data_IF_655567405711
#
_entry.id   IF_655567405711
#
_cell.length_a   1.000
_cell.length_b   1.000
_cell.length_c   1.000
_cell.angle_alpha   90.00
_cell.angle_beta   90.00
_cell.angle_gamma   90.00
#
_symmetry.space_group_name_H-M   'P 1'
#
loop_
_entity.id
_entity.type
_entity.pdbx_description
1 polymer ?
#
# COMPACT_ATOMS: atom_id res chain seq x y z
N UNK A 1 98.86 65.25 9.88
CA UNK A 1 99.48 65.29 11.06
C UNK A 1 98.94 64.29 12.09
N UNK A 2 99.43 63.85 13.12
CA UNK A 2 98.93 63.42 14.86
C UNK A 2 98.55 62.09 14.31
N UNK A 3 98.49 61.18 14.50
CA UNK A 3 99.26 60.07 15.53
C UNK A 3 97.89 59.56 16.34
N UNK A 4 97.32 58.17 15.87
CA UNK A 4 97.74 56.78 16.59
C UNK A 4 96.67 56.68 18.28
N UNK A 5 96.45 55.26 18.57
CA UNK A 5 94.90 55.26 19.15
C UNK A 5 95.31 54.66 20.74
N UNK A 6 94.20 54.23 21.57
CA UNK A 6 93.88 53.25 22.47
C UNK A 6 92.92 53.51 23.22
N UNK A 7 91.80 52.29 22.83
CA UNK A 7 91.80 50.58 23.97
C UNK A 7 91.34 51.40 25.24
N UNK A 8 90.22 50.58 25.49
CA UNK A 8 90.05 50.06 26.39
C UNK A 8 88.31 49.22 27.24
N UNK A 9 87.72 48.13 26.75
CA UNK A 9 86.69 47.45 27.42
C UNK A 9 86.08 48.33 28.39
N UNK A 10 84.55 47.81 27.98
CA UNK A 10 83.85 47.40 29.51
C UNK A 10 82.55 46.75 29.07
N UNK A 11 82.20 45.74 29.48
CA UNK A 11 80.58 45.94 29.93
C UNK A 11 79.29 46.77 29.22
N UNK A 12 78.38 46.07 28.27
CA UNK A 12 76.98 46.16 28.89
C UNK A 12 76.33 45.48 28.15
N UNK A 13 75.73 44.10 28.39
CA UNK A 13 75.09 43.38 27.70
C UNK A 13 73.80 44.67 28.15
N UNK A 14 73.11 44.66 27.21
CA UNK A 14 71.51 45.34 26.86
C UNK A 14 71.05 44.03 25.74
N UNK A 15 70.26 43.48 25.88
CA UNK A 15 69.08 43.16 25.40
C UNK A 15 68.68 43.15 23.76
N UNK A 16 69.00 42.24 23.02
CA UNK A 16 68.28 41.43 21.91
C UNK A 16 66.82 41.45 22.58
N UNK A 17 66.14 42.48 22.81
CA UNK A 17 64.71 42.10 22.70
C UNK A 17 63.97 42.40 21.03
N UNK A 18 63.86 41.30 20.39
CA UNK A 18 62.73 39.91 20.28
C UNK A 18 62.03 40.51 19.64
N UNK A 19 61.70 41.09 18.38
CA UNK A 19 60.92 40.99 17.47
C UNK A 19 60.32 39.36 17.42
N UNK A 20 59.93 38.66 17.88
CA UNK A 20 59.14 37.44 17.69
C UNK A 20 58.18 38.07 17.69
N UNK A 21 57.65 38.45 16.47
CA UNK A 21 55.89 38.01 16.47
C UNK A 21 55.64 36.39 16.13
N UNK A 22 54.82 36.71 17.64
CA UNK A 22 54.10 35.46 17.77
C UNK A 22 52.92 35.49 16.85
N UNK A 23 53.11 34.72 15.94
CA UNK A 23 51.66 34.21 15.25
C UNK A 23 51.02 33.86 16.56
N UNK A 24 49.71 34.05 16.48
CA UNK A 24 48.82 33.49 17.52
C UNK A 24 48.12 32.26 16.89
N UNK A 25 48.08 30.80 17.30
CA UNK A 25 47.49 30.08 16.87
C UNK A 25 46.18 30.55 16.50
N UNK A 26 45.73 30.32 14.85
CA UNK A 26 44.42 30.29 14.58
C UNK A 26 43.71 29.53 15.64
N UNK A 27 43.02 29.68 16.78
CA UNK A 27 42.38 28.34 17.53
C UNK A 27 41.26 27.95 16.00
N UNK A 28 41.44 26.82 16.03
CA UNK A 28 40.15 26.08 15.33
C UNK A 28 38.85 26.44 15.69
N UNK A 29 37.52 26.78 15.26
CA UNK A 29 36.31 26.58 15.57
C UNK A 29 36.08 25.01 16.01
N UNK A 30 35.61 25.02 17.08
CA UNK A 30 34.81 23.31 17.45
C UNK A 30 33.86 23.15 16.00
N UNK A 31 34.56 22.15 15.70
CA UNK A 31 33.44 21.27 14.53
C UNK A 31 32.42 20.78 15.30
N UNK A 32 31.08 20.91 15.07
CA UNK A 32 29.94 20.29 15.73
C UNK A 32 29.70 19.02 15.54
N UNK A 33 29.55 18.19 16.36
CA UNK A 33 29.60 17.12 16.63
C UNK A 33 27.95 16.13 16.63
N UNK A 34 27.54 14.89 16.52
CA UNK A 34 26.28 14.52 16.00
C UNK A 34 25.53 14.68 18.25
N UNK A 35 26.54 14.15 18.93
CA UNK A 35 25.94 14.54 19.94
C UNK A 35 25.23 16.41 19.95
N UNK A 36 25.78 17.22 19.53
CA UNK A 36 25.21 18.69 19.79
C UNK A 36 24.34 18.97 19.53
N UNK A 37 23.53 18.24 18.49
CA UNK A 37 21.97 18.33 17.67
C UNK A 37 21.43 18.47 18.77
N UNK A 38 21.16 17.45 19.48
CA UNK A 38 20.20 16.92 21.10
C UNK A 38 20.00 18.14 21.35
N UNK A 39 21.08 19.10 22.04
CA UNK A 39 21.40 20.18 22.75
C UNK A 39 20.29 21.35 22.41
N UNK A 40 20.02 21.63 21.12
CA UNK A 40 19.48 22.82 20.43
C UNK A 40 17.74 21.95 19.64
N UNK A 41 17.96 21.16 19.41
CA UNK A 41 16.93 20.19 18.74
C UNK A 41 16.39 19.16 19.48
N UNK A 42 15.59 19.30 20.04
CA UNK A 42 14.53 18.15 21.04
C UNK A 42 14.25 17.23 20.37
N UNK A 43 13.09 17.43 19.00
CA UNK A 43 12.25 16.99 18.46
C UNK A 43 13.32 15.63 17.06
N UNK A 44 13.74 16.49 16.84
CA UNK A 44 13.95 15.48 15.56
C UNK A 44 14.91 14.54 15.66
N UNK A 45 16.01 14.52 16.93
CA UNK A 45 16.59 13.14 17.28
C UNK A 45 15.72 12.48 17.94
N UNK A 46 14.93 12.82 18.54
CA UNK A 46 14.04 12.27 19.33
C UNK A 46 12.93 11.16 18.32
N UNK A 47 12.71 11.84 17.18
CA UNK A 47 11.93 11.47 16.29
C UNK A 47 12.86 10.45 15.42
N UNK A 48 13.90 10.82 15.16
CA UNK A 48 15.05 9.61 14.70
C UNK A 48 15.45 8.30 15.65
N UNK A 49 15.34 8.35 17.02
CA UNK A 49 15.18 7.44 17.85
C UNK A 49 14.76 6.83 17.76
N UNK A 50 12.96 7.51 17.69
CA UNK A 50 12.18 6.36 17.93
C UNK A 50 12.01 5.53 16.66
N UNK A 51 11.66 6.61 15.54
CA UNK A 51 11.30 5.53 14.60
C UNK A 51 12.11 6.01 13.09
N UNK A 52 13.13 6.71 13.44
CA UNK A 52 14.41 6.68 11.93
C UNK A 52 14.57 5.93 10.98
N UNK A 53 14.34 4.80 11.05
CA UNK A 53 14.64 3.06 10.65
C UNK A 53 16.35 3.00 9.84
N UNK A 54 16.57 3.16 8.75
CA UNK A 54 17.31 3.19 8.41
C UNK A 54 18.25 4.65 7.89
N UNK A 55 17.39 5.71 8.14
CA UNK A 55 18.11 7.11 8.76
C UNK A 55 18.66 7.12 10.48
N UNK A 56 18.45 6.33 11.36
CA UNK A 56 18.84 6.14 12.48
C UNK A 56 20.45 4.96 12.03
N UNK A 57 20.29 4.02 11.25
CA UNK A 57 21.56 2.97 11.48
C UNK A 57 22.50 3.46 10.08
N UNK A 58 22.17 3.42 9.33
CA UNK A 58 23.00 3.62 7.88
C UNK A 58 23.25 5.02 7.33
N UNK A 59 22.55 6.39 8.38
CA UNK A 59 23.30 7.82 7.98
C UNK A 59 22.86 8.30 9.87
N UNK A 60 23.51 9.37 10.02
CA UNK A 60 23.14 10.27 10.84
C UNK A 60 22.73 11.51 10.63
N UNK A 61 22.78 12.98 11.61
CA UNK A 61 22.50 13.66 11.73
C UNK A 61 23.45 14.60 10.39
N UNK A 62 24.26 14.02 10.27
CA UNK A 62 26.08 15.21 9.93
C UNK A 62 25.64 14.46 8.23
N UNK A 63 25.73 13.32 8.20
CA UNK A 63 25.39 12.32 7.14
C UNK A 63 24.02 12.98 5.73
N UNK A 64 22.96 13.41 6.60
CA UNK A 64 22.20 13.89 5.73
C UNK A 64 22.06 15.58 5.95
N UNK A 65 22.62 16.27 7.14
CA UNK A 65 22.72 17.87 7.32
C UNK A 65 24.09 18.56 7.47
N UNK A 66 24.88 18.29 5.95
CA UNK A 66 26.09 18.45 5.94
C UNK A 66 26.43 19.65 6.04
N UNK A 67 25.95 20.81 6.41
CA UNK A 67 25.69 21.51 7.07
C UNK A 67 25.08 22.34 7.95
N UNK A 68 25.66 23.18 8.66
CA UNK A 68 24.53 23.91 10.11
C UNK A 68 23.94 25.23 9.38
N UNK A 69 22.73 25.34 9.39
CA UNK A 69 22.21 27.37 9.23
C UNK A 69 22.36 27.88 10.46
N UNK A 70 22.85 29.00 10.36
CA UNK A 70 23.04 30.09 8.89
C UNK A 70 23.79 29.94 8.05
N UNK A 71 25.04 29.45 8.17
CA UNK A 71 26.22 28.90 7.47
C UNK A 71 26.17 28.22 6.20
N UNK A 72 25.37 26.92 6.46
CA UNK A 72 25.14 26.75 5.10
C UNK A 72 23.19 26.48 4.89
N UNK A 73 22.83 27.02 4.42
CA UNK A 73 21.52 27.58 3.88
C UNK A 73 20.66 26.46 3.09
N UNK A 74 21.92 25.50 2.18
CA UNK A 74 21.02 24.17 1.70
C UNK A 74 22.15 23.22 1.74
N UNK A 75 21.84 22.85 3.02
CA UNK A 75 22.89 21.91 3.75
C UNK A 75 22.46 20.64 3.86
N UNK A 76 20.65 19.80 3.25
CA UNK A 76 20.28 18.73 2.62
C UNK A 76 20.34 18.04 1.44
N UNK A 77 21.06 17.04 1.45
CA UNK A 77 21.13 16.69 -0.04
C UNK A 77 19.87 15.89 -0.59
N UNK A 78 20.01 16.06 -1.90
CA UNK A 78 18.33 15.51 -2.00
C UNK A 78 18.21 14.07 -2.25
N UNK A 79 17.03 13.83 -1.83
CA UNK A 79 16.31 12.33 -1.61
C UNK A 79 17.20 11.10 -2.57
N UNK A 80 17.22 11.09 -4.14
CA UNK A 80 17.73 10.68 -4.84
C UNK A 80 19.41 10.23 -5.15
N UNK A 81 19.93 10.77 -3.97
CA UNK A 81 21.31 10.84 -3.45
C UNK A 81 21.82 9.64 -3.19
N UNK A 82 20.88 9.26 -2.12
CA UNK A 82 20.80 7.54 -1.58
C UNK A 82 19.39 6.83 -2.00
N UNK A 83 18.11 7.23 -2.25
CA UNK A 83 16.60 5.98 -2.79
C UNK A 83 16.65 6.29 -4.07
N UNK A 84 17.43 5.03 -4.79
CA UNK A 84 17.50 4.50 -6.35
C UNK A 84 16.42 2.81 -6.69
N UNK A 85 16.38 3.32 -7.73
CA UNK A 85 16.39 1.55 -8.17
C UNK A 85 14.62 1.27 -8.63
N UNK A 86 13.99 2.48 -7.69
CA UNK A 86 12.24 1.84 -8.40
C UNK A 86 11.30 3.22 -9.00
N UNK A 87 10.60 3.12 -9.52
CA UNK A 87 10.03 4.28 -10.12
C UNK A 87 9.21 5.23 -8.95
N UNK A 88 8.97 4.43 -7.70
CA UNK A 88 8.88 5.37 -6.18
C UNK A 88 10.11 6.57 -6.02
N UNK A 89 10.98 5.99 -6.46
CA UNK A 89 12.16 7.16 -6.03
C UNK A 89 12.24 8.10 -7.09
N UNK A 90 11.50 8.33 -8.33
CA UNK A 90 11.33 9.09 -9.16
C UNK A 90 10.39 10.38 -8.97
N UNK A 91 9.51 9.69 -7.64
CA UNK A 91 8.24 10.91 -7.57
C UNK A 91 9.21 12.13 -7.07
N UNK A 92 8.29 13.22 -7.47
CA UNK A 92 8.62 14.42 -6.72
C UNK A 92 8.39 14.77 -5.41
N UNK A 93 8.55 15.32 -4.58
CA UNK A 93 8.22 16.13 -3.09
C UNK A 93 7.80 14.62 -2.43
N UNK A 94 9.02 13.95 -2.01
CA UNK A 94 9.01 13.04 -1.09
C UNK A 94 8.37 13.48 0.08
N UNK A 95 8.23 14.40 0.64
CA UNK A 95 8.39 15.40 1.98
C UNK A 95 6.84 15.00 2.06
N UNK A 96 5.74 14.92 1.00
CA UNK A 96 4.45 15.29 1.32
C UNK A 96 3.73 13.81 1.90
N UNK A 97 4.46 12.90 2.01
CA UNK A 97 4.43 11.52 2.39
C UNK A 97 5.16 11.24 3.50
N UNK A 98 6.37 11.61 3.05
CA UNK A 98 7.48 10.79 4.24
C UNK A 98 7.79 11.89 5.27
N UNK A 99 8.26 11.52 6.96
CA UNK A 99 9.13 12.67 7.57
C UNK A 99 10.55 11.85 7.24
N UNK A 100 11.51 12.84 6.72
CA UNK A 100 12.86 12.03 6.89
C UNK A 100 13.68 11.71 8.58
N UNK A 101 12.86 12.06 9.30
CA UNK A 101 13.17 11.54 10.65
C UNK A 101 12.43 10.27 11.67
N UNK A 102 11.05 10.30 10.36
CA UNK A 102 10.26 8.77 11.00
C UNK A 102 10.00 8.28 9.26
N UNK A 103 10.60 7.78 8.28
CA UNK A 103 10.38 7.68 6.92
C UNK A 103 9.53 6.49 6.89
N UNK A 104 9.45 5.93 7.84
CA UNK A 104 8.15 4.96 7.41
C UNK A 104 7.00 5.27 8.31
N UNK A 105 6.77 6.14 8.82
CA UNK A 105 4.97 6.92 9.40
C UNK A 105 4.58 7.88 8.11
N UNK A 106 4.38 6.84 7.39
CA UNK A 106 3.60 7.81 5.88
C UNK A 106 2.40 8.30 6.55
N UNK A 107 2.36 9.61 5.77
CA UNK A 107 0.81 10.14 5.83
C UNK A 107 0.35 10.18 4.19
N UNK A 108 -0.84 10.07 4.32
CA UNK A 108 -1.54 9.96 3.22
C UNK A 108 -2.56 11.04 2.78
N UNK A 109 -2.09 12.15 2.17
CA UNK A 109 -2.79 13.27 2.22
C UNK A 109 -3.38 13.69 0.93
N UNK A 110 -4.44 14.08 0.52
CA UNK A 110 -4.82 14.70 -0.90
C UNK A 110 -5.37 13.18 -1.41
N UNK A 111 -5.63 12.96 -3.08
CA UNK A 111 -5.91 12.65 -4.09
C UNK A 111 -4.43 11.46 -4.67
N UNK A 112 -4.20 10.73 -3.96
CA UNK A 112 -2.99 9.49 -4.10
C UNK A 112 -3.14 8.36 -5.43
N UNK A 113 -3.15 8.13 -6.36
CA UNK A 113 -3.39 7.10 -7.38
C UNK A 113 -1.98 6.87 -7.93
N UNK A 114 -1.56 7.82 -8.82
CA UNK A 114 -0.09 7.87 -9.08
C UNK A 114 0.78 6.95 -8.72
N UNK A 115 1.00 7.89 -7.30
CA UNK A 115 2.38 7.63 -6.57
C UNK A 115 1.94 6.20 -5.92
N UNK A 116 1.20 5.49 -5.54
CA UNK A 116 0.59 4.17 -5.18
C UNK A 116 0.97 3.31 -6.28
N UNK A 117 0.53 3.28 -7.49
CA UNK A 117 0.64 2.68 -9.25
C UNK A 117 2.30 2.71 -9.11
N UNK A 118 3.54 3.26 -8.80
CA UNK A 118 4.25 3.17 -8.47
C UNK A 118 5.32 1.75 -8.18
N UNK A 119 4.47 1.25 -7.02
CA UNK A 119 4.74 -0.28 -6.66
C UNK A 119 3.31 -1.40 -6.94
N UNK A 120 1.97 -0.70 -6.73
CA UNK A 120 0.77 -1.73 -6.97
C UNK A 120 0.11 -1.65 -8.62
N UNK A 121 1.07 -2.09 -9.25
CA UNK A 121 1.48 -2.16 -10.65
C UNK A 121 -0.14 -3.22 -10.74
N UNK A 122 -0.17 -4.35 -10.44
CA UNK A 122 -1.19 -5.22 -10.57
C UNK A 122 -2.84 -4.46 -10.38
N UNK A 123 -2.73 -3.83 -9.18
CA UNK A 123 -3.96 -3.09 -8.77
C UNK A 123 -4.59 -2.66 -9.85
N UNK A 124 -3.90 -1.81 -10.52
CA UNK A 124 -4.32 -0.79 -11.88
C UNK A 124 -4.10 -1.62 -12.74
N UNK A 125 -3.96 -2.40 -13.58
CA UNK A 125 -4.29 -3.73 -14.34
C UNK A 125 -5.80 -3.77 -14.35
N UNK A 126 -6.06 -4.81 -12.84
CA UNK A 126 -6.59 -5.21 -12.56
C UNK A 126 -8.22 -4.16 -12.64
N UNK A 127 -8.06 -2.60 -12.14
CA UNK A 127 -9.04 -2.14 -12.52
C UNK A 127 -9.21 -0.97 -13.60
N UNK A 128 -8.41 -1.30 -14.73
CA UNK A 128 -8.12 -0.37 -15.73
C UNK A 128 -8.83 -2.05 -16.58
N UNK A 129 -8.32 -3.12 -16.60
CA UNK A 129 -9.06 -4.09 -17.38
C UNK A 129 -10.58 -4.36 -17.04
N UNK A 130 -10.87 -4.19 -15.14
CA UNK A 130 -12.16 -3.83 -15.19
C UNK A 130 -12.79 -2.63 -14.15
N UNK A 131 -13.52 -1.84 -15.40
CA UNK A 131 -14.07 -0.34 -15.26
C UNK A 131 -14.95 -0.89 -14.11
N UNK A 132 -14.85 0.25 -12.81
CA UNK A 132 -16.27 0.24 -12.20
C UNK A 132 -16.02 1.77 -11.38
N UNK A 133 -16.95 1.71 -10.36
CA UNK A 133 -17.21 2.99 -9.87
C UNK A 133 -15.67 3.84 -8.44
N UNK A 134 -15.03 2.07 -8.64
CA UNK A 134 -13.75 2.68 -7.85
C UNK A 134 -12.55 2.96 -8.92
N UNK A 135 -12.65 2.22 -10.22
CA UNK A 135 -11.74 2.93 -10.99
C UNK A 135 -11.78 4.94 -10.92
N UNK A 136 -12.68 4.96 -10.38
CA UNK A 136 -12.46 6.80 -10.57
C UNK A 136 -12.02 7.65 -9.18
N UNK A 137 -11.98 6.67 -8.52
CA UNK A 137 -11.33 7.38 -6.61
C UNK A 137 -10.04 7.43 -6.86
N UNK A 138 -9.48 7.63 -5.73
CA UNK A 138 -7.93 7.88 -5.35
C UNK A 138 -7.60 6.54 -4.75
N UNK A 139 -6.48 5.96 -4.45
CA UNK A 139 -6.46 4.46 -3.82
C UNK A 139 -6.26 5.00 -2.05
N UNK A 140 -6.31 6.46 -1.65
CA UNK A 140 -5.64 6.15 -0.39
C UNK A 140 -7.49 6.60 0.42
N UNK A 141 -8.71 6.96 -0.65
CA UNK A 141 -10.07 7.02 0.08
C UNK A 141 -10.87 5.83 0.71
N UNK A 142 -9.81 4.77 0.26
CA UNK A 142 -10.27 3.44 0.91
C UNK A 142 -9.02 2.89 1.93
N UNK A 143 -7.75 3.08 0.95
CA UNK A 143 -6.63 2.24 1.99
C UNK A 143 -6.15 4.04 2.36
N UNK A 144 -7.19 3.85 3.42
CA UNK A 144 -6.60 5.67 4.69
C UNK A 144 -5.69 5.24 5.48
N UNK A 145 -5.09 6.45 6.08
CA UNK A 145 -4.60 6.71 7.52
C UNK A 145 -3.04 6.00 7.57
N UNK A 146 -3.30 4.70 7.28
CA UNK A 146 -1.78 4.43 7.08
C UNK A 146 -1.19 3.45 5.72
N UNK A 147 -0.35 3.44 4.86
CA UNK A 147 0.27 2.65 4.18
C UNK A 147 0.27 1.28 4.51
N UNK A 148 -0.57 0.25 3.58
CA UNK A 148 -0.78 -1.23 3.79
C UNK A 148 -2.64 -1.15 4.59
N UNK A 149 -2.60 0.23 5.44
CA UNK A 149 -4.69 -0.16 5.04
C UNK A 149 -5.39 -0.97 4.73
N UNK A 150 -5.83 -1.62 5.09
CA UNK A 150 -7.06 -2.58 4.12
C UNK A 150 -8.81 -1.85 5.16
N UNK A 151 -9.34 -1.39 4.58
CA UNK A 151 -10.62 -1.05 4.91
C UNK A 151 -11.50 -2.16 4.83
N UNK A 152 -12.65 -2.07 5.60
CA UNK A 152 -14.13 -2.86 6.09
C UNK A 152 -15.06 -2.22 4.59
N UNK A 153 -15.40 -3.18 4.09
CA UNK A 153 -15.97 -2.89 2.80
C UNK A 153 -17.74 -2.40 3.29
N UNK A 154 -18.07 -2.66 4.59
CA UNK A 154 -19.09 -2.33 5.48
C UNK A 154 -19.07 -0.75 5.38
N UNK A 155 -17.84 0.01 5.68
CA UNK A 155 -17.73 1.23 5.83
C UNK A 155 -18.47 2.02 4.75
N UNK A 156 -18.44 2.16 3.47
CA UNK A 156 -19.52 2.27 2.31
C UNK A 156 -20.48 1.73 2.05
N UNK A 157 -20.30 0.16 2.20
CA UNK A 157 -21.47 -0.92 1.06
C UNK A 157 -22.07 -1.95 1.87
N UNK A 158 -23.63 -1.80 1.91
CA UNK A 158 -24.13 -2.72 3.02
C UNK A 158 -24.26 -3.76 2.15
N UNK A 159 -24.22 -4.94 3.05
CA UNK A 159 -24.10 -6.17 3.15
C UNK A 159 -25.58 -6.64 2.48
N UNK A 160 -25.41 -7.72 1.57
CA UNK A 160 -26.13 -8.15 0.70
C UNK A 160 -27.19 -9.49 1.56
N UNK A 161 -26.79 -10.06 3.08
CA UNK A 161 -27.72 -10.12 4.72
C UNK A 161 -27.08 -9.75 5.84
N UNK A 162 -27.84 -9.76 6.49
CA UNK A 162 -27.30 -9.13 7.77
C UNK A 162 -26.38 -9.77 8.60
N UNK A 163 -26.07 -11.16 8.40
CA UNK A 163 -25.10 -12.16 8.79
C UNK A 163 -23.68 -12.29 7.94
N UNK A 164 -23.81 -11.48 6.85
CA UNK A 164 -22.42 -11.26 6.29
C UNK A 164 -21.06 -10.61 7.09
N UNK A 165 -19.99 -11.22 6.71
CA UNK A 165 -18.85 -10.81 7.39
C UNK A 165 -17.76 -10.08 6.22
N UNK A 166 -16.70 -9.49 6.41
CA UNK A 166 -16.02 -9.10 5.56
C UNK A 166 -15.49 -9.98 4.39
N UNK A 167 -14.99 -10.96 5.27
CA UNK A 167 -14.70 -12.17 4.32
C UNK A 167 -15.26 -12.47 3.36
N UNK A 168 -16.66 -12.53 3.65
CA UNK A 168 -17.74 -13.17 3.03
C UNK A 168 -18.20 -12.62 1.55
N UNK A 169 -17.48 -10.93 1.68
CA UNK A 169 -17.66 -9.78 0.42
C UNK A 169 -17.01 -10.77 -0.46
N UNK A 170 -16.06 -11.01 -0.01
CA UNK A 170 -14.33 -11.72 -1.13
C UNK A 170 -14.61 -13.29 -1.78
N UNK A 171 -15.98 -13.66 -1.47
CA UNK A 171 -16.35 -15.01 -1.95
C UNK A 171 -16.91 -14.86 -3.59
N UNK A 172 -17.24 -13.75 -4.06
CA UNK A 172 -17.96 -13.46 -4.93
C UNK A 172 -17.49 -11.94 -5.47
N UNK A 173 -16.87 -11.04 -4.47
CA UNK A 173 -16.40 -10.25 -5.27
C UNK A 173 -14.93 -9.64 -4.94
N UNK A 174 -13.71 -9.50 -6.36
CA UNK A 174 -12.73 -8.87 -5.84
C UNK A 174 -12.48 -7.36 -5.97
N UNK A 175 -11.97 -6.64 -4.68
CA UNK A 175 -12.11 -5.30 -4.38
C UNK A 175 -11.70 -4.34 -5.54
N UNK A 176 -10.54 -4.56 -6.69
CA UNK A 176 -10.26 -3.83 -7.70
C UNK A 176 -11.08 -4.61 -9.01
N UNK A 177 -11.88 -5.62 -8.69
CA UNK A 177 -12.79 -6.13 -9.94
C UNK A 177 -14.07 -6.43 -9.39
N UNK A 178 -14.62 -5.53 -8.49
CA UNK A 178 -16.14 -6.11 -7.93
C UNK A 178 -17.07 -6.38 -8.69
N UNK A 179 -16.93 -6.34 -10.30
CA UNK A 179 -18.08 -6.69 -11.62
C UNK A 179 -17.56 -7.76 -11.75
N UNK A 180 -16.60 -8.33 -11.60
CA UNK A 180 -16.63 -9.85 -12.15
C UNK A 180 -16.51 -10.92 -11.03
N UNK A 181 -17.92 -11.10 -10.80
CA UNK A 181 -18.65 -12.16 -9.98
C UNK A 181 -18.30 -13.74 -10.32
N UNK A 182 -17.02 -13.69 -9.90
CA UNK A 182 -16.59 -15.65 -9.77
C UNK A 182 -16.97 -15.21 -7.94
N UNK A 183 -16.53 -17.26 -8.08
CA UNK A 183 -17.05 -17.71 -6.57
C UNK A 183 -16.02 -18.78 -6.73
N UNK A 184 -15.62 -19.60 -5.71
CA UNK A 184 -15.38 -21.52 -5.97
C UNK A 184 -16.76 -21.99 -5.44
N UNK A 185 -16.40 -23.20 -6.06
CA UNK A 185 -17.54 -24.84 -5.99
C UNK A 185 -17.59 -25.02 -4.83
N UNK A 186 -17.28 -24.42 -3.63
CA UNK A 186 -17.55 -24.62 -1.98
C UNK A 186 -18.44 -23.87 -1.81
N UNK A 187 -18.75 -23.16 -2.56
CA UNK A 187 -19.35 -21.74 -2.34
C UNK A 187 -21.37 -22.06 -1.44
N UNK A 188 -21.60 -22.25 -0.57
CA UNK A 188 -22.31 -22.55 0.38
C UNK A 188 -23.84 -21.91 -0.35
N UNK A 189 -24.88 -22.71 -0.41
CA UNK A 189 -26.33 -22.14 -0.75
C UNK A 189 -26.81 -21.29 -0.32
N UNK A 190 -26.48 -20.46 0.97
CA UNK A 190 -26.93 -19.69 1.90
C UNK A 190 -26.38 -18.23 1.68
N UNK A 191 -25.30 -17.96 0.77
CA UNK A 191 -24.92 -17.31 0.18
C UNK A 191 -25.65 -16.72 -1.30
N UNK A 192 -26.46 -17.37 -1.70
CA UNK A 192 -26.89 -17.30 -2.79
C UNK A 192 -28.24 -16.62 -2.31
N UNK A 193 -28.95 -17.38 -0.88
CA UNK A 193 -30.02 -16.81 -1.03
C UNK A 193 -29.80 -15.12 -0.77
N UNK A 194 -29.14 -14.70 -0.64
CA UNK A 194 -29.07 -13.39 0.08
C UNK A 194 -29.98 -12.26 -0.75
N UNK A 195 -29.56 -13.27 -2.41
CA UNK A 195 -29.95 -12.15 -4.01
C UNK A 195 -31.12 -13.59 -4.36
N UNK A 196 -31.47 -14.49 -4.04
CA UNK A 196 -32.06 -15.72 -4.70
C UNK A 196 -32.78 -16.70 -3.53
N UNK A 197 -33.38 -15.68 -2.94
CA UNK A 197 -33.91 -16.52 -1.69
C UNK A 197 -35.25 -17.26 -2.29
N UNK A 198 -36.03 -16.95 -3.39
CA UNK A 198 -36.94 -17.90 -3.45
C UNK A 198 -36.68 -19.39 -4.26
N UNK A 199 -35.26 -18.83 -4.93
CA UNK A 199 -34.76 -20.05 -5.61
C UNK A 199 -34.13 -21.09 -4.67
N UNK A 200 -33.41 -20.47 -3.73
CA UNK A 200 -32.76 -21.46 -2.32
C UNK A 200 -34.35 -21.90 -1.71
N UNK A 201 -35.12 -21.50 -1.38
CA UNK A 201 -36.50 -21.78 -0.60
C UNK A 201 -36.79 -23.10 -1.31
N UNK A 202 -37.25 -23.33 -2.84
CA UNK A 202 -38.03 -24.22 -3.40
C UNK A 202 -36.73 -25.15 -3.36
N UNK A 203 -35.46 -25.42 -3.79
CA UNK A 203 -34.26 -26.24 -3.65
C UNK A 203 -34.71 -26.81 -2.50
N UNK A 204 -34.59 -26.00 -1.13
CA UNK A 204 -34.47 -26.70 0.25
C UNK A 204 -36.29 -26.88 0.36
N UNK A 205 -37.40 -26.68 -0.27
CA UNK A 205 -38.21 -27.46 -0.55
C UNK A 205 -38.73 -28.56 -0.90
N UNK A 206 -37.80 -28.86 -2.03
CA UNK A 206 -37.67 -29.78 -3.23
C UNK A 206 -37.65 -31.61 -3.03
N UNK A 207 -38.12 -32.13 -3.31
CA UNK A 207 -38.39 -33.66 -2.66
C UNK A 207 -37.35 -34.40 -3.40
N UNK A 208 -36.79 -34.29 -4.66
CA UNK A 208 -35.87 -34.58 -5.76
C UNK A 208 -34.89 -34.44 -5.02
N UNK A 209 -33.59 -35.59 -6.19
CA UNK A 209 -32.28 -35.43 -5.47
C UNK A 209 -31.29 -34.11 -5.34
N UNK A 210 -31.99 -33.18 -6.56
CA UNK A 210 -31.31 -31.99 -6.68
C UNK A 210 -31.48 -30.84 -5.36
N UNK A 211 -32.24 -31.29 -4.23
CA UNK A 211 -32.28 -30.74 -3.17
C UNK A 211 -30.91 -30.73 -2.30
N UNK A 212 -29.97 -31.62 -2.33
CA UNK A 212 -28.77 -32.19 -1.75
C UNK A 212 -27.74 -31.48 -2.74
N UNK A 213 -27.68 -31.17 -3.94
CA UNK A 213 -27.37 -30.30 -4.65
C UNK A 213 -26.12 -28.83 -4.63
N UNK A 214 -25.77 -28.34 -4.56
CA UNK A 214 -24.70 -27.17 -4.29
C UNK A 214 -25.34 -25.90 -5.84
N UNK A 215 -25.69 -24.97 -5.53
CA UNK A 215 -25.99 -23.94 -6.10
C UNK A 215 -25.11 -24.09 -7.57
N UNK A 216 -23.38 -23.98 -7.16
CA UNK A 216 -22.34 -23.40 -7.61
C UNK A 216 -22.19 -24.33 -8.48
N UNK A 217 -22.34 -26.47 -8.07
CA UNK A 217 -22.36 -27.63 -8.91
C UNK A 217 -23.22 -27.06 -10.23
N UNK A 218 -23.91 -26.43 -10.14
CA UNK A 218 -24.99 -26.04 -11.65
C UNK A 218 -24.29 -24.43 -12.19
N UNK A 219 -24.29 -23.77 -11.39
CA UNK A 219 -23.94 -22.39 -11.55
C UNK A 219 -22.59 -22.13 -11.37
N UNK A 220 -21.70 -22.90 -12.59
CA UNK A 220 -20.32 -23.02 -11.88
C UNK A 220 -19.56 -22.07 -12.53
N UNK A 221 -18.87 -21.17 -11.39
CA UNK A 221 -17.58 -20.35 -11.94
C UNK A 221 -17.58 -19.47 -11.86
N UNK A 222 -19.03 -18.67 -12.74
CA UNK A 222 -19.44 -17.60 -12.81
C UNK A 222 -20.71 -17.31 -12.86
N UNK A 223 -21.22 -16.06 -12.44
CA UNK A 223 -22.56 -15.69 -11.98
C UNK A 223 -23.19 -15.54 -13.12
N UNK A 224 -24.26 -16.22 -12.75
CA UNK A 224 -25.27 -15.95 -14.71
C UNK A 224 -24.78 -17.33 -15.32
N UNK A 225 -24.14 -18.17 -14.76
CA UNK A 225 -23.72 -19.71 -15.62
C UNK A 225 -25.32 -20.47 -15.63
N UNK A 226 -25.64 -20.99 -16.11
CA UNK A 226 -26.86 -21.53 -16.21
C UNK A 226 -26.90 -23.11 -17.44
N UNK A 227 -26.23 -24.08 -16.89
CA UNK A 227 -26.28 -25.21 -17.48
C UNK A 227 -27.07 -25.84 -18.39
N UNK A 228 -27.28 -26.81 -19.40
CA UNK A 228 -28.02 -27.12 -19.92
C UNK A 228 -28.68 -28.95 -18.93
N UNK A 229 -29.39 -29.04 -18.90
CA UNK A 229 -29.70 -30.25 -18.43
C UNK A 229 -28.92 -31.45 -18.88
N UNK A 230 -28.67 -32.04 -20.09
CA UNK A 230 -28.23 -32.54 -20.28
C UNK A 230 -26.24 -32.66 -20.37
N UNK A 231 -26.06 -31.68 -19.55
CA UNK A 231 -25.03 -31.35 -19.23
C UNK A 231 -24.52 -32.35 -18.50
N UNK A 232 -25.30 -32.88 -17.74
CA UNK A 232 -25.45 -33.71 -16.22
C UNK A 232 -26.63 -34.94 -16.63
N UNK A 233 -27.62 -35.00 -17.46
CA UNK A 233 -28.69 -35.83 -17.46
C UNK A 233 -28.56 -36.43 -18.79
N UNK A 234 -28.78 -37.84 -18.72
CA UNK A 234 -29.10 -38.04 -20.10
C UNK A 234 -30.66 -38.04 -20.74
N UNK A 235 -30.93 -38.49 -22.13
CA UNK A 235 -32.25 -38.26 -22.28
C UNK A 235 -33.17 -39.35 -22.54
N UNK A 236 -33.98 -39.16 -21.09
CA UNK A 236 -35.01 -40.43 -20.51
C UNK A 236 -36.24 -40.39 -21.42
N UNK A 237 -36.61 -39.95 -21.80
CA UNK A 237 -37.83 -40.32 -23.09
C UNK A 237 -37.36 -40.28 -24.38
N UNK A 238 -38.35 -40.87 -25.24
CA UNK A 238 -38.14 -40.94 -26.62
C UNK A 238 -37.80 -40.20 -27.43
N UNK A 239 -37.04 -40.17 -28.46
CA UNK A 239 -36.57 -38.81 -29.20
C UNK A 239 -37.58 -38.13 -29.80
N UNK A 240 -38.77 -37.82 -30.37
CA UNK A 240 -40.33 -37.60 -30.70
C UNK A 240 -40.30 -36.73 -29.45
N UNK A 241 -40.58 -36.85 -28.42
CA UNK A 241 -40.62 -35.61 -27.05
C UNK A 241 -39.53 -34.51 -27.20
N UNK A 242 -38.27 -35.08 -27.24
CA UNK A 242 -37.07 -34.15 -27.28
C UNK A 242 -37.03 -33.27 -28.61
N UNK A 243 -37.50 -33.97 -29.70
CA UNK A 243 -37.56 -33.15 -30.78
C UNK A 243 -38.58 -31.93 -30.74
N UNK A 244 -39.89 -32.23 -30.06
CA UNK A 244 -40.92 -31.39 -29.98
C UNK A 244 -41.19 -30.31 -29.15
N UNK A 245 -40.75 -30.74 -27.91
CA UNK A 245 -40.23 -30.03 -26.61
C UNK A 245 -38.66 -30.02 -26.42
N UNK A 246 -37.65 -29.06 -27.22
CA UNK A 246 -36.43 -29.22 -26.80
C UNK A 246 -36.08 -28.38 -24.91
N UNK A 247 -37.33 -28.01 -24.61
CA UNK A 247 -36.40 -27.15 -22.69
C UNK A 247 -37.75 -28.64 -22.37
N UNK A 248 -36.70 -28.93 -21.35
CA UNK A 248 -36.83 -29.82 -19.94
C UNK A 248 -38.04 -28.87 -19.12
N UNK A 249 -37.62 -27.43 -18.96
CA UNK A 249 -38.45 -26.50 -18.08
C UNK A 249 -40.34 -26.86 -19.07
N UNK A 250 -40.70 -27.13 -19.77
CA UNK A 250 -41.88 -26.92 -20.24
C UNK A 250 -42.47 -27.70 -19.98
N UNK A 251 -41.90 -28.74 -19.00
CA UNK A 251 -42.28 -29.91 -18.49
C UNK A 251 -42.30 -29.96 -17.37
N UNK A 252 -40.91 -29.70 -16.70
CA UNK A 252 -40.32 -30.81 -15.76
C UNK A 252 -40.12 -29.16 -14.94
N UNK A 253 -40.51 -28.08 -14.99
CA UNK A 253 -40.32 -26.94 -14.52
C UNK A 253 -38.79 -26.53 -14.25
N UNK A 254 -37.81 -25.82 -13.24
CA UNK A 254 -36.96 -25.75 -13.02
C UNK A 254 -36.16 -26.59 -12.21
N UNK A 255 -34.77 -26.62 -12.08
CA UNK A 255 -33.63 -27.42 -11.84
C UNK A 255 -34.19 -26.92 -10.01
N UNK A 256 -34.56 -26.04 -9.69
CA UNK A 256 -34.88 -25.47 -8.32
C UNK A 256 -35.93 -26.35 -7.73
N UNK A 257 -37.20 -26.46 -8.76
CA UNK A 257 -38.32 -27.29 -8.22
C UNK A 257 -38.73 -28.10 -8.95
N UNK A 258 -38.48 -29.23 -9.53
CA UNK A 258 -38.35 -29.99 -10.48
C UNK A 258 -39.55 -30.78 -9.90
N UNK A 259 -40.30 -30.87 -11.06
CA UNK A 259 -42.06 -31.46 -10.97
C UNK A 259 -42.65 -31.19 -9.50
N UNK A 260 -42.71 -30.34 -9.48
CA UNK A 260 -43.40 -29.84 -8.56
C UNK A 260 -44.74 -29.08 -8.69
N UNK A 261 -45.72 -29.95 -9.34
CA UNK A 261 -46.55 -29.99 -9.98
C UNK A 261 -48.01 -29.33 -9.26
N UNK A 262 -48.51 -27.57 -9.18
CA UNK A 262 -49.55 -28.05 -8.09
C UNK A 262 -50.82 -29.22 -8.29
N UNK A 263 -51.30 -29.87 -7.35
CA UNK A 263 -51.97 -31.11 -7.13
C UNK A 263 -53.55 -30.42 -7.94
#
# INVERSE_FOLDING_TARGET
>A
MRTKPLSLTSLLAFVVCGLLLAAAPAFAQPELSIDDCAKCHEQQPAEVEEAGAKHKTDTDCLGCHTGHRPSSPNNIPECSMCHEGTPHYELANCMSCHNPHQPLRVVLQGDLKAECLTCHTEQNEELVANPSKHTDVACNLCHSDTHGNIPQCSECHESHAPTQTQQDCFICHDVHMPLVLEYPDTTPNIHCAACHQTAYDQLMASKTKHHDVACVACHATKHKTVPACSDCHDLPHAEGIHAKFPECGSCHNTGHDLNNFAK
#
